data_IF_864317941156
#
_entry.id   IF_864317941156
#
_cell.length_a   1.000
_cell.length_b   1.000
_cell.length_c   1.000
_cell.angle_alpha   90.00
_cell.angle_beta   90.00
_cell.angle_gamma   90.00
#
_symmetry.space_group_name_H-M   'P 1'
#
loop_
_entity.id
_entity.type
_entity.pdbx_description
1 polymer ?
#
# COMPACT_ATOMS: atom_id res chain seq x y z
N UNK A 1 -14.99 3.06 9.61
CA UNK A 1 -14.72 1.75 9.84
C UNK A 1 -14.23 0.84 8.95
N UNK A 2 -15.85 0.61 8.64
CA UNK A 2 -15.96 -0.66 7.06
C UNK A 2 -15.29 -0.10 6.30
N UNK A 3 -14.92 0.57 5.12
CA UNK A 3 -14.25 0.87 4.39
C UNK A 3 -12.67 0.58 4.45
N UNK A 4 -12.50 1.49 5.59
CA UNK A 4 -10.99 0.85 5.82
C UNK A 4 -9.99 -1.02 6.25
N UNK A 5 -11.81 -1.50 6.48
CA UNK A 5 -11.57 -3.34 6.77
C UNK A 5 -11.74 -4.09 5.43
N UNK A 6 -12.46 -3.25 4.14
CA UNK A 6 -12.46 -3.81 3.12
C UNK A 6 -11.39 -3.23 1.79
N UNK A 7 -11.02 -1.90 2.52
CA UNK A 7 -9.32 -2.28 1.58
C UNK A 7 -8.56 -2.51 2.13
N UNK A 8 -8.09 -2.97 3.03
CA UNK A 8 -7.32 -3.76 3.27
C UNK A 8 -7.37 -5.25 3.62
N UNK A 9 -8.35 -5.37 3.47
CA UNK A 9 -8.92 -6.71 2.79
C UNK A 9 -8.24 -6.99 1.42
N UNK A 10 -8.53 -6.33 1.00
CA UNK A 10 -8.33 -6.48 -0.70
C UNK A 10 -6.80 -6.41 -1.38
N UNK A 11 -5.96 -5.40 -0.34
CA UNK A 11 -4.87 -5.41 -0.32
C UNK A 11 -3.93 -6.78 0.31
N UNK A 12 -4.64 -7.52 1.23
CA UNK A 12 -3.99 -8.61 1.26
C UNK A 12 -4.64 -9.73 0.40
N UNK A 13 -5.73 -10.05 0.53
CA UNK A 13 -6.52 -11.65 -0.45
C UNK A 13 -6.42 -11.37 -1.88
N UNK A 14 -6.19 -9.84 -2.39
CA UNK A 14 -6.25 -9.56 -4.31
C UNK A 14 -4.69 -10.34 -4.85
N UNK A 15 -3.70 -10.15 -3.98
CA UNK A 15 -2.50 -10.30 -4.41
C UNK A 15 -2.56 -11.81 -4.10
N UNK A 16 -2.36 -12.66 -3.65
CA UNK A 16 -2.76 -13.86 -2.86
C UNK A 16 -3.51 -14.62 -4.02
N UNK A 17 -4.86 -13.86 -3.63
CA UNK A 17 -5.66 -14.73 -4.81
C UNK A 17 -5.19 -14.72 -6.37
N UNK A 18 -5.05 -13.55 -6.99
CA UNK A 18 -4.31 -13.21 -8.19
C UNK A 18 -3.28 -14.28 -8.62
N UNK A 19 -2.28 -14.84 -7.23
CA UNK A 19 -1.39 -15.80 -7.51
C UNK A 19 -1.93 -17.04 -7.82
N UNK A 20 -2.93 -17.35 -7.40
CA UNK A 20 -3.03 -18.80 -7.22
C UNK A 20 -3.97 -18.98 -8.93
N UNK A 21 -4.86 -17.57 -9.21
CA UNK A 21 -6.06 -18.04 -10.19
C UNK A 21 -4.58 -17.64 -11.24
N UNK A 22 -3.61 -17.22 -11.27
CA UNK A 22 -2.49 -16.93 -12.41
C UNK A 22 -1.68 -18.68 -13.04
N UNK A 23 -2.09 -19.67 -11.91
CA UNK A 23 -1.48 -20.80 -12.43
C UNK A 23 -2.56 -21.52 -13.16
N UNK A 24 -4.18 -21.34 -13.20
CA UNK A 24 -4.83 -22.04 -14.04
C UNK A 24 -5.00 -21.49 -15.35
N UNK A 25 -4.61 -20.02 -15.47
CA UNK A 25 -4.45 -20.08 -16.76
C UNK A 25 -4.25 -18.23 -16.71
N UNK A 26 -3.07 -17.53 -17.85
CA UNK A 26 -2.78 -16.44 -17.69
C UNK A 26 -3.61 -15.51 -17.86
N UNK A 27 -4.71 -15.55 -18.19
CA UNK A 27 -5.96 -14.69 -18.89
C UNK A 27 -6.99 -14.96 -18.05
N UNK A 28 -6.85 -15.89 -17.16
CA UNK A 28 -8.20 -16.50 -16.14
C UNK A 28 -8.42 -15.07 -14.67
N UNK A 29 -7.07 -14.33 -14.31
CA UNK A 29 -6.93 -13.40 -13.67
C UNK A 29 -8.05 -12.09 -14.11
N UNK A 30 -7.46 -11.45 -15.77
CA UNK A 30 -7.76 -10.62 -16.36
C UNK A 30 -9.35 -10.56 -16.32
N UNK A 31 -10.01 -11.73 -16.74
CA UNK A 31 -11.52 -12.14 -17.07
C UNK A 31 -12.33 -12.13 -15.37
N UNK A 32 -11.27 -12.60 -14.44
CA UNK A 32 -11.78 -12.63 -13.38
C UNK A 32 -11.92 -10.48 -12.65
N UNK A 33 -11.02 -9.66 -13.04
CA UNK A 33 -10.57 -8.91 -12.61
C UNK A 33 -12.42 -7.98 -13.58
N UNK A 34 -12.05 -8.34 -14.65
CA UNK A 34 -13.15 -7.72 -15.63
C UNK A 34 -14.68 -7.75 -15.00
N UNK A 35 -14.76 -9.35 -15.01
CA UNK A 35 -16.34 -9.77 -14.09
C UNK A 35 -16.51 -8.76 -13.27
N UNK A 36 -15.47 -8.78 -12.33
CA UNK A 36 -15.77 -8.01 -10.75
C UNK A 36 -16.10 -6.64 -10.98
N UNK A 37 -15.32 -5.81 -11.92
CA UNK A 37 -15.54 -4.34 -12.43
C UNK A 37 -16.79 -4.53 -13.00
N UNK A 38 -17.56 -5.09 -14.20
CA UNK A 38 -18.77 -5.22 -14.13
C UNK A 38 -19.72 -4.81 -13.54
N UNK A 39 -19.73 -6.02 -12.35
CA UNK A 39 -20.54 -6.34 -11.48
C UNK A 39 -20.35 -5.27 -10.49
N UNK A 40 -19.59 -4.36 -10.50
CA UNK A 40 -18.94 -3.42 -9.42
C UNK A 40 -19.87 -2.08 -9.98
N UNK A 41 -19.90 -1.92 -11.48
CA UNK A 41 -20.86 -1.21 -12.16
C UNK A 41 -22.02 -1.36 -12.06
N UNK A 42 -22.22 -2.37 -12.30
CA UNK A 42 -23.62 -2.78 -12.54
C UNK A 42 -24.96 -2.42 -11.16
N UNK A 43 -23.89 -3.02 -9.80
CA UNK A 43 -24.79 -2.34 -8.31
C UNK A 43 -24.27 -0.71 -8.42
N UNK A 44 -23.73 -0.02 -8.90
CA UNK A 44 -23.31 1.30 -8.78
C UNK A 44 -24.92 2.14 -9.25
N UNK A 45 -24.89 1.09 -10.99
CA UNK A 45 -26.04 2.16 -11.39
C UNK A 45 -27.40 1.65 -10.72
N UNK A 46 -27.54 0.94 -9.39
CA UNK A 46 -28.27 0.68 -8.69
C UNK A 46 -28.20 1.54 -7.29
N UNK A 47 -27.82 2.57 -6.90
CA UNK A 47 -27.62 3.35 -5.94
C UNK A 47 -28.34 4.64 -6.81
N UNK A 48 -28.98 4.93 -6.86
CA UNK A 48 -30.37 6.12 -6.72
C UNK A 48 -28.93 7.39 -6.77
N UNK A 49 -29.61 8.28 -7.45
CA UNK A 49 -28.94 9.80 -7.38
C UNK A 49 -28.66 10.17 -5.67
N UNK A 50 -27.55 10.49 -4.81
CA UNK A 50 -27.83 10.79 -3.38
C UNK A 50 -27.11 12.52 -4.22
N UNK A 51 -28.04 13.16 -3.54
CA UNK A 51 -27.92 14.58 -3.84
C UNK A 51 -26.80 14.97 -3.09
N UNK A 52 -25.60 15.79 -3.98
CA UNK A 52 -24.60 16.06 -3.67
C UNK A 52 -24.72 17.07 -3.93
N UNK A 53 -24.31 17.96 -2.31
CA UNK A 53 -24.49 19.12 -1.63
C UNK A 53 -23.45 19.60 -2.35
N UNK A 54 -23.17 20.46 -3.86
CA UNK A 54 -22.25 21.13 -4.29
C UNK A 54 -21.35 21.96 -3.37
N UNK A 55 -20.28 21.14 -3.05
CA UNK A 55 -19.04 22.28 -2.65
C UNK A 55 -18.53 22.57 -3.80
N UNK A 56 -19.26 24.32 -3.38
CA UNK A 56 -18.67 25.28 -4.00
C UNK A 56 -17.21 25.12 -5.29
N UNK A 57 -17.30 24.71 -6.58
CA UNK A 57 -16.01 24.47 -6.85
C UNK A 57 -15.36 25.93 -7.06
N UNK A 58 -14.69 25.78 -5.76
CA UNK A 58 -13.35 26.85 -5.56
C UNK A 58 -13.06 26.58 -7.18
N UNK A 59 -12.49 27.93 -7.66
CA UNK A 59 -11.46 28.14 -9.05
C UNK A 59 -10.38 27.52 -9.22
N UNK A 60 -10.31 27.24 -10.10
CA UNK A 60 -8.75 26.50 -10.20
C UNK A 60 -7.61 27.22 -9.79
N UNK A 61 -8.15 28.64 -9.31
CA UNK A 61 -7.05 29.46 -8.91
C UNK A 61 -6.91 29.42 -7.46
N UNK A 62 -8.12 28.90 -6.47
CA UNK A 62 -8.42 28.55 -5.70
C UNK A 62 -8.19 27.29 -4.87
N UNK A 63 -8.10 26.59 -5.59
CA UNK A 63 -7.46 25.24 -5.42
C UNK A 63 -5.47 25.10 -5.46
N UNK A 64 -5.28 25.71 -6.67
CA UNK A 64 -3.94 26.65 -6.18
C UNK A 64 -3.07 26.94 -5.16
N UNK A 65 -3.92 27.95 -4.45
CA UNK A 65 -3.81 29.01 -3.68
C UNK A 65 -3.66 27.95 -2.00
N UNK A 66 -5.12 27.09 -2.16
CA UNK A 66 -4.94 25.81 -0.94
C UNK A 66 -4.22 24.77 -0.70
N UNK A 67 -3.53 24.72 -2.36
CA UNK A 67 -2.61 23.87 -2.38
C UNK A 67 -1.17 23.86 -1.57
N UNK A 68 -0.83 25.36 -1.91
CA UNK A 68 0.12 26.17 -1.62
C UNK A 68 -0.12 26.44 -0.25
N UNK A 69 -1.24 27.08 0.53
CA UNK A 69 -1.48 27.03 2.05
C UNK A 69 -0.96 25.63 2.59
N UNK A 70 -1.32 24.59 1.88
CA UNK A 70 -1.22 23.36 2.70
C UNK A 70 0.66 22.78 2.28
N UNK A 71 1.41 23.56 1.30
CA UNK A 71 2.41 23.30 1.52
C UNK A 71 3.54 24.02 2.33
N UNK A 72 2.90 25.72 2.71
CA UNK A 72 3.48 25.88 3.58
C UNK A 72 2.84 25.95 4.62
N UNK A 73 2.13 24.95 5.30
CA UNK A 73 1.42 24.51 6.42
C UNK A 73 2.21 23.18 6.79
N UNK A 74 2.76 22.58 6.13
CA UNK A 74 3.36 21.16 5.90
C UNK A 74 5.36 22.23 6.74
N UNK A 75 5.31 22.67 5.25
CA UNK A 75 6.72 23.13 6.28
C UNK A 75 7.04 24.21 7.01
N UNK A 76 5.76 24.38 7.79
CA UNK A 76 5.54 25.40 9.27
C UNK A 76 5.79 24.16 10.09
N UNK A 77 5.85 22.83 9.85
CA UNK A 77 5.75 22.13 11.13
C UNK A 77 6.72 21.13 11.12
N UNK A 78 7.73 21.08 11.84
CA UNK A 78 9.16 20.47 11.14
C UNK A 78 9.47 18.69 11.53
N UNK A 79 8.39 18.50 12.29
CA UNK A 79 8.11 17.19 12.21
C UNK A 79 7.45 16.46 11.29
N UNK A 80 6.28 17.29 10.74
CA UNK A 80 5.55 16.87 9.83
C UNK A 80 6.65 16.68 8.56
N UNK A 81 7.22 18.23 8.07
CA UNK A 81 8.06 17.99 7.16
C UNK A 81 8.81 16.97 7.16
N UNK A 82 9.63 16.83 8.40
CA UNK A 82 10.81 15.14 9.07
C UNK A 82 10.09 14.27 8.26
N UNK A 83 8.93 13.77 8.57
CA UNK A 83 7.92 12.54 8.46
C UNK A 83 8.10 12.45 7.25
N UNK A 84 7.53 13.45 6.42
CA UNK A 84 7.07 13.34 4.83
C UNK A 84 8.41 13.42 4.00
N UNK A 85 9.38 13.74 4.59
CA UNK A 85 10.50 13.48 3.88
C UNK A 85 11.29 12.87 3.74
N UNK A 86 11.44 12.09 4.98
CA UNK A 86 11.65 10.66 5.60
C UNK A 86 10.77 9.39 4.87
N UNK A 87 9.82 9.46 4.50
CA UNK A 87 8.91 8.48 3.50
C UNK A 87 8.98 8.76 2.06
N UNK A 88 9.32 9.80 1.71
CA UNK A 88 9.43 9.95 0.54
C UNK A 88 10.89 9.19 0.26
N UNK A 89 11.87 9.79 0.65
CA UNK A 89 13.31 9.23 0.60
C UNK A 89 13.12 7.38 1.00
N UNK A 90 12.27 6.65 1.81
CA UNK A 90 12.44 5.32 2.02
C UNK A 90 11.80 4.77 0.87
N UNK A 91 10.83 5.40 0.42
CA UNK A 91 9.85 4.91 -0.91
C UNK A 91 10.81 4.83 -1.92
N UNK A 92 11.75 5.96 -2.36
CA UNK A 92 12.00 6.55 -3.04
C UNK A 92 13.86 5.27 -3.40
N UNK A 93 13.92 5.09 -2.25
CA UNK A 93 15.68 4.46 -2.24
C UNK A 93 14.70 2.74 -1.79
N UNK A 94 13.59 3.00 -1.36
CA UNK A 94 13.41 1.31 -0.88
C UNK A 94 12.07 0.59 -2.18
N UNK A 95 12.23 0.98 -3.10
CA UNK A 95 11.28 0.43 -4.63
C UNK A 95 11.50 -1.03 -4.16
N UNK A 96 11.57 -1.63 -3.66
CA UNK A 96 12.12 -3.58 -3.46
C UNK A 96 10.19 -4.18 -3.68
N UNK A 97 9.43 -3.28 -3.85
CA UNK A 97 8.46 -3.69 -4.11
C UNK A 97 7.84 -4.09 -5.79
N UNK A 98 8.57 -2.84 -6.40
CA UNK A 98 8.76 -2.83 -8.00
C UNK A 98 9.67 -3.83 -7.84
N UNK A 99 10.54 -4.26 -7.41
CA UNK A 99 11.69 -5.39 -7.93
C UNK A 99 11.15 -6.77 -7.19
N UNK A 100 9.77 -6.87 -6.50
CA UNK A 100 9.36 -7.90 -6.18
C UNK A 100 9.08 -9.20 -7.15
N UNK A 101 8.76 -9.01 -8.54
CA UNK A 101 8.70 -9.60 -9.46
C UNK A 101 10.01 -10.87 -10.51
N UNK A 102 10.85 -9.85 -10.56
CA UNK A 102 12.72 -10.58 -10.53
C UNK A 102 13.08 -11.10 -9.02
N UNK A 103 12.61 -10.91 -8.37
CA UNK A 103 13.35 -11.66 -7.82
C UNK A 103 12.74 -12.78 -7.08
N UNK A 104 10.83 -13.06 -7.56
CA UNK A 104 10.35 -13.95 -6.97
C UNK A 104 10.84 -14.66 -8.41
N UNK A 105 10.89 -14.78 -10.01
CA UNK A 105 11.16 -14.92 -10.89
C UNK A 105 12.87 -15.68 -10.49
N UNK A 106 13.75 -14.88 -10.92
CA UNK A 106 14.71 -15.43 -10.92
C UNK A 106 15.77 -15.59 -9.86
N UNK A 107 15.54 -15.42 -8.56
CA UNK A 107 16.20 -15.87 -7.18
C UNK A 107 15.57 -16.90 -6.43
N UNK A 108 14.23 -16.65 -6.19
CA UNK A 108 13.72 -17.88 -5.71
C UNK A 108 13.37 -18.35 -6.15
N UNK A 109 12.66 -18.44 -7.22
CA UNK A 109 12.13 -19.34 -8.67
C UNK A 109 10.89 -19.82 -8.01
N UNK A 110 9.75 -19.18 -6.96
CA UNK A 110 8.76 -19.36 -6.78
C UNK A 110 7.17 -19.34 -7.60
N UNK A 111 7.66 -18.62 -9.03
CA UNK A 111 7.07 -18.45 -9.65
C UNK A 111 4.99 -17.23 -9.06
N UNK A 112 4.53 -17.42 -10.02
CA UNK A 112 3.16 -16.68 -9.75
C UNK A 112 3.20 -16.67 -8.37
N UNK A 113 2.93 -17.78 -7.87
CA UNK A 113 1.48 -18.29 -6.30
C UNK A 113 2.88 -17.52 -5.12
N UNK A 114 3.78 -17.47 -5.56
CA UNK A 114 4.95 -17.19 -4.61
C UNK A 114 4.96 -16.01 -4.57
N UNK A 115 5.08 -15.13 -5.76
CA UNK A 115 4.79 -13.34 -6.13
C UNK A 115 3.48 -12.74 -5.13
N UNK A 116 2.64 -13.71 -5.48
CA UNK A 116 1.38 -13.49 -4.74
C UNK A 116 1.48 -13.48 -2.92
N UNK A 117 1.98 -14.13 -2.74
CA UNK A 117 2.59 -14.72 -1.46
C UNK A 117 2.94 -13.52 -0.70
N UNK A 118 4.20 -13.22 -1.53
CA UNK A 118 5.41 -11.75 -1.21
C UNK A 118 4.44 -10.20 -1.13
N UNK A 119 4.11 -10.18 -1.91
CA UNK A 119 2.60 -9.11 -2.36
C UNK A 119 2.25 -8.92 -1.04
N UNK A 120 0.96 -10.20 -0.53
CA UNK A 120 0.44 -10.23 0.43
C UNK A 120 1.08 -9.99 1.79
N UNK A 121 2.38 -10.36 1.64
CA UNK A 121 3.23 -10.32 3.13
C UNK A 121 3.27 -8.77 3.44
N UNK A 122 3.43 -7.34 2.88
CA UNK A 122 3.59 -5.97 2.71
C UNK A 122 1.97 -6.14 3.40
N UNK A 123 0.73 -6.57 2.98
CA UNK A 123 -0.43 -6.06 3.45
C UNK A 123 -0.51 -6.50 5.29
N UNK A 124 0.00 -8.12 5.46
CA UNK A 124 -0.08 -8.59 6.46
C UNK A 124 0.98 -7.85 7.22
N UNK A 125 1.84 -7.27 6.91
CA UNK A 125 2.70 -6.37 7.51
C UNK A 125 2.01 -4.94 8.15
N UNK A 126 1.67 -4.55 7.08
CA UNK A 126 0.89 -3.28 7.14
C UNK A 126 -0.72 -3.32 8.64
N UNK A 127 -0.90 -4.39 8.31
CA UNK A 127 -1.84 -4.68 9.14
C UNK A 127 -1.71 -4.67 10.47
N UNK A 128 -0.83 -5.77 10.62
CA UNK A 128 -0.32 -6.01 12.09
C UNK A 128 0.35 -4.29 12.56
N UNK A 129 0.94 -3.66 11.84
CA UNK A 129 1.69 -2.29 12.37
C UNK A 129 0.54 -1.51 12.83
N UNK A 130 -0.65 -1.67 12.09
CA UNK A 130 -2.32 -0.62 12.44
C UNK A 130 -2.93 -0.92 13.33
N UNK A 131 -2.79 -2.81 13.60
CA UNK A 131 -3.61 -3.06 14.60
C UNK A 131 -2.87 -2.50 15.61
N UNK A 132 -1.47 -2.99 16.11
CA UNK A 132 -0.62 -2.22 17.38
C UNK A 132 -0.36 -1.35 17.82
N UNK A 133 -0.91 -0.23 16.80
CA UNK A 133 -0.76 1.37 16.88
C UNK A 133 -1.92 1.83 16.99
N UNK A 134 -3.23 0.65 16.99
CA UNK A 134 -4.56 1.07 17.49
C UNK A 134 -4.46 1.04 18.88
N UNK A 135 -3.91 -0.47 19.31
CA UNK A 135 -3.99 -1.05 21.01
C UNK A 135 -2.81 0.02 22.02
N UNK A 136 -1.84 0.03 20.93
CA UNK A 136 -0.60 1.02 22.13
C UNK A 136 -0.34 2.40 21.09
N UNK A 137 -1.13 3.36 20.86
CA UNK A 137 -0.81 4.63 20.46
C UNK A 137 0.45 5.38 20.64
N UNK A 138 1.54 5.94 19.78
CA UNK A 138 2.61 6.57 19.93
C UNK A 138 1.90 8.04 20.71
N UNK A 139 1.82 8.37 21.44
CA UNK A 139 1.97 9.38 22.27
C UNK A 139 3.30 10.17 22.97
N UNK A 140 4.48 9.25 22.70
CA UNK A 140 5.80 10.12 22.91
C UNK A 140 6.65 10.12 22.05
N UNK A 141 7.64 10.55 21.30
CA UNK A 141 8.84 9.99 20.62
C UNK A 141 9.03 9.98 19.13
N UNK A 142 7.53 10.40 18.79
CA UNK A 142 7.17 9.75 17.58
C UNK A 142 8.60 10.70 16.47
N UNK A 143 9.76 11.01 16.26
CA UNK A 143 10.27 11.08 15.64
C UNK A 143 11.39 9.59 15.50
N UNK A 144 11.80 9.53 17.02
CA UNK A 144 12.64 8.28 17.17
C UNK A 144 11.98 7.07 16.38
N UNK A 145 10.41 7.25 17.13
CA UNK A 145 9.91 6.16 16.32
C UNK A 145 9.40 6.22 14.68
N UNK A 146 10.15 6.73 14.11
CA UNK A 146 10.02 7.37 12.51
C UNK A 146 11.47 6.35 12.15
N UNK A 147 12.45 7.47 12.56
CA UNK A 147 13.57 6.72 12.23
C UNK A 147 14.01 4.80 12.57
N UNK A 148 13.79 4.68 13.58
CA UNK A 148 13.24 3.08 13.61
C UNK A 148 12.69 2.53 13.09
N UNK A 149 11.78 2.95 12.40
CA UNK A 149 10.82 1.97 11.38
C UNK A 149 11.31 2.14 10.05
N UNK A 150 12.10 3.33 9.71
CA UNK A 150 12.71 3.60 8.48
C UNK A 150 14.04 2.29 8.58
N UNK A 151 14.34 2.58 9.59
CA UNK A 151 15.96 1.24 9.61
C UNK A 151 15.23 0.23 9.60
N UNK A 152 14.39 -0.64 10.21
CA UNK A 152 13.59 -1.73 10.12
C UNK A 152 13.66 -2.35 8.66
N UNK A 153 12.60 -0.82 8.17
CA UNK A 153 12.13 -1.43 6.79
C UNK A 153 13.67 -1.51 5.43
N UNK A 154 14.67 -0.68 5.93
CA UNK A 154 16.02 -1.19 5.25
C UNK A 154 16.76 -1.79 5.36
N UNK A 155 16.71 -2.58 6.35
CA UNK A 155 17.53 -4.16 7.24
C UNK A 155 16.29 -4.92 6.15
N UNK A 156 15.25 -4.84 5.92
CA UNK A 156 14.05 -5.74 5.32
C UNK A 156 14.32 -5.72 4.13
N UNK A 157 14.22 -4.49 3.38
CA UNK A 157 15.05 -4.25 2.12
C UNK A 157 15.94 -4.82 1.43
N UNK A 158 17.26 -4.74 2.50
CA UNK A 158 18.65 -5.52 1.93
C UNK A 158 18.39 -7.37 2.38
N UNK A 159 17.85 -7.34 3.68
CA UNK A 159 17.76 -9.11 3.40
C UNK A 159 16.85 -9.59 2.22
N UNK A 160 15.52 -8.75 2.01
CA UNK A 160 14.60 -9.50 0.70
C UNK A 160 15.99 -9.26 -0.68
N UNK A 161 16.70 -8.30 -0.63
CA UNK A 161 17.53 -8.68 -1.86
C UNK A 161 18.73 -9.12 -1.69
N UNK A 162 18.86 -9.82 -0.79
CA UNK A 162 20.24 -11.20 -0.76
C UNK A 162 19.72 -12.48 -0.45
N UNK A 163 18.43 -12.55 -0.07
CA UNK A 163 17.98 -14.09 0.46
C UNK A 163 17.52 -14.71 -0.92
N UNK A 164 18.20 -15.68 -0.51
CA UNK A 164 17.08 -17.30 -1.62
C UNK A 164 16.27 -17.91 -1.00
N UNK A 165 15.98 -17.73 0.19
CA UNK A 165 15.11 -18.34 1.02
C UNK A 165 13.27 -17.58 1.00
N UNK A 166 12.53 -18.32 0.61
CA UNK A 166 11.04 -17.85 0.58
C UNK A 166 11.14 -17.04 1.98
N UNK A 167 11.06 -17.92 2.83
CA UNK A 167 10.51 -17.58 4.12
C UNK A 167 11.04 -16.42 5.11
N UNK A 168 12.21 -16.02 4.71
CA UNK A 168 12.90 -14.77 4.84
C UNK A 168 12.39 -13.82 4.34
N UNK A 169 12.21 -14.16 2.55
CA UNK A 169 11.77 -12.89 1.66
C UNK A 169 10.47 -12.61 2.40
N UNK A 170 9.69 -13.79 2.49
CA UNK A 170 8.26 -13.32 3.56
C UNK A 170 8.29 -12.62 4.10
N UNK A 171 9.14 -13.08 5.54
CA UNK A 171 9.39 -11.81 6.85
C UNK A 171 9.86 -10.33 6.63
N UNK A 172 10.56 -10.70 5.84
CA UNK A 172 11.00 -9.32 5.70
C UNK A 172 10.49 -8.27 4.82
#
# INVERSE_FOLDING_TARGET
>A
ALKSVAFQAGIIAGPAAFGFIFVAGRSIPYLAAVSAYIIAALLLLTIGSVPIKRLETSGTRQAFRDALEGLRFVRSKPILFGAISLDLIAVLLGGAVALLPAIAEDRLGVGAVGLGWLRAAVGIGATVVAVSLSVRPLRTRIGRSLFVSVGIFGIGTIVLGLTTNFALAFLA
#
